data_IF_165298642782
#
_entry.id   IF_165298642782
#
_cell.length_a   1.000
_cell.length_b   1.000
_cell.length_c   1.000
_cell.angle_alpha   90.00
_cell.angle_beta   90.00
_cell.angle_gamma   90.00
#
_symmetry.space_group_name_H-M   'P 1'
#
loop_
_entity.id
_entity.type
_entity.pdbx_description
1 polymer ?
#
# COMPACT_ATOMS: atom_id res chain seq x y z
N UNK A 1 15.46 14.23 -17.43
CA UNK A 1 15.02 13.63 -16.44
C UNK A 1 16.25 12.68 -15.85
N UNK A 2 16.42 12.40 -14.43
CA UNK A 2 17.65 11.45 -13.94
C UNK A 2 16.79 10.18 -13.77
N UNK A 3 16.74 9.23 -14.77
CA UNK A 3 15.94 8.07 -14.24
C UNK A 3 16.26 7.15 -12.36
N UNK A 4 17.48 7.87 -12.56
CA UNK A 4 17.46 6.85 -11.19
C UNK A 4 18.02 7.68 -9.64
N UNK A 5 17.66 9.09 -9.76
CA UNK A 5 17.34 10.04 -8.47
C UNK A 5 16.57 8.85 -7.81
N UNK A 6 17.51 8.79 -6.64
CA UNK A 6 16.67 8.39 -4.91
C UNK A 6 16.00 10.00 -4.37
N UNK A 7 15.02 9.46 -3.66
CA UNK A 7 14.27 10.41 -2.63
C UNK A 7 15.38 10.32 -1.28
N UNK A 8 15.24 11.27 -0.92
CA UNK A 8 16.19 11.74 0.62
C UNK A 8 15.11 10.98 1.49
N UNK A 9 15.16 10.31 2.69
CA UNK A 9 14.81 9.69 3.91
C UNK A 9 13.50 11.31 4.47
N UNK A 10 14.92 12.25 4.70
CA UNK A 10 14.23 13.61 5.23
C UNK A 10 13.50 13.79 4.61
N UNK A 11 13.00 13.71 3.36
CA UNK A 11 11.53 14.51 2.51
C UNK A 11 10.91 13.67 2.59
N UNK A 12 10.75 12.49 2.72
CA UNK A 12 9.57 11.68 2.86
C UNK A 12 9.17 11.53 4.35
N UNK A 13 10.31 11.61 5.75
CA UNK A 13 9.27 12.20 6.65
C UNK A 13 8.75 13.45 6.67
N UNK A 14 9.10 14.59 6.06
CA UNK A 14 9.22 15.55 6.04
C UNK A 14 6.98 15.47 5.49
N UNK A 15 7.21 14.94 4.51
CA UNK A 15 5.84 14.85 3.97
C UNK A 15 4.74 14.34 4.38
N UNK A 16 5.07 13.35 5.18
CA UNK A 16 4.10 12.57 6.26
C UNK A 16 3.70 13.16 7.11
N UNK A 17 4.66 14.15 8.07
CA UNK A 17 4.37 14.75 8.96
C UNK A 17 3.63 16.18 8.55
N UNK A 18 3.70 16.71 7.26
CA UNK A 18 3.31 17.76 6.90
C UNK A 18 1.79 18.37 6.67
N UNK A 19 1.39 17.23 6.44
CA UNK A 19 -0.17 17.28 6.71
C UNK A 19 -1.24 18.25 7.57
N UNK A 20 -0.42 18.47 8.81
CA UNK A 20 -1.47 19.80 9.01
C UNK A 20 -1.81 18.49 10.23
N UNK A 21 -2.66 17.42 9.76
CA UNK A 21 -3.54 16.95 10.80
C UNK A 21 -2.96 15.58 10.63
N UNK A 22 -2.01 14.60 11.93
CA UNK A 22 -2.17 13.13 12.17
C UNK A 22 -3.21 12.56 12.31
N UNK A 23 -3.18 11.51 11.79
CA UNK A 23 -3.99 10.35 11.75
C UNK A 23 -3.78 9.60 13.15
N UNK A 24 -4.53 9.28 14.12
CA UNK A 24 -4.07 8.16 15.03
C UNK A 24 -4.01 6.84 14.63
N UNK A 25 -2.65 6.44 15.36
CA UNK A 25 -1.88 4.99 14.81
C UNK A 25 -2.83 3.78 16.08
N UNK A 26 -3.94 3.81 15.29
CA UNK A 26 -5.03 2.86 15.59
C UNK A 26 -5.11 1.53 14.96
N UNK A 27 -4.29 1.35 13.57
CA UNK A 27 -4.36 0.13 13.07
C UNK A 27 -3.00 -0.97 13.68
N UNK A 28 -3.50 -1.89 14.33
CA UNK A 28 -2.44 -3.18 14.62
C UNK A 28 -1.94 -3.87 13.80
N UNK A 29 -1.02 -4.79 14.08
CA UNK A 29 -0.23 -6.10 13.29
C UNK A 29 -1.93 -6.71 12.00
N UNK A 30 -2.65 -6.90 12.84
CA UNK A 30 -4.02 -7.93 12.67
C UNK A 30 -4.97 -6.74 11.57
N UNK A 31 -5.13 -5.35 12.24
CA UNK A 31 -5.58 -4.63 11.05
C UNK A 31 -5.11 -4.43 9.91
N UNK A 32 -3.77 -4.47 9.80
CA UNK A 32 -2.26 -4.55 8.45
C UNK A 32 -2.90 -5.34 8.01
N UNK A 33 -3.13 -6.64 8.71
CA UNK A 33 -3.08 -8.21 7.69
C UNK A 33 -4.36 -8.38 6.93
N UNK A 34 -5.14 -7.84 7.52
CA UNK A 34 -6.55 -7.64 7.02
C UNK A 34 -6.62 -6.52 6.21
N UNK A 35 -6.32 -5.51 5.82
CA UNK A 35 -5.91 -4.58 4.90
C UNK A 35 -5.41 -5.37 3.85
N UNK A 36 -4.27 -5.67 3.73
CA UNK A 36 -3.65 -6.60 2.74
C UNK A 36 -4.42 -7.83 2.09
N UNK A 37 -4.95 -8.68 3.24
CA UNK A 37 -5.73 -9.59 2.27
C UNK A 37 -7.09 -8.94 1.20
N UNK A 38 -7.29 -8.12 1.85
CA UNK A 38 -8.91 -7.50 1.08
C UNK A 38 -8.26 -6.51 -0.50
N UNK A 39 -6.86 -6.12 -0.04
CA UNK A 39 -6.06 -5.56 -0.93
C UNK A 39 -5.73 -6.32 -2.14
N UNK A 40 -5.57 -7.61 -1.69
CA UNK A 40 -4.76 -8.58 -2.51
C UNK A 40 -5.83 -9.63 -3.07
N UNK A 41 -7.27 -9.85 -2.45
CA UNK A 41 -8.22 -11.23 -3.06
C UNK A 41 -9.15 -9.98 -3.80
N UNK A 42 -9.11 -10.31 -5.18
CA UNK A 42 -9.55 -9.42 -6.29
C UNK A 42 -10.15 -10.57 -7.25
N UNK A 43 -10.32 -9.60 -8.42
CA UNK A 43 -10.50 -9.92 -9.89
C UNK A 43 -9.93 -10.75 -9.75
N UNK A 44 -8.21 -10.94 -9.47
CA UNK A 44 -7.59 -11.71 -10.03
C UNK A 44 -7.83 -13.58 -9.59
N UNK A 45 -8.37 -13.82 -8.95
CA UNK A 45 -8.26 -14.96 -8.37
C UNK A 45 -9.75 -15.55 -8.99
N UNK A 46 -11.15 -14.72 -9.09
CA UNK A 46 -11.79 -15.36 -9.11
C UNK A 46 -12.25 -15.39 -10.94
N UNK A 47 -11.16 -14.44 -11.97
CA UNK A 47 -11.51 -14.25 -13.28
C UNK A 47 -10.41 -14.75 -14.02
N UNK A 48 -9.00 -14.47 -13.09
CA UNK A 48 -7.78 -15.52 -14.02
C UNK A 48 -8.08 -16.82 -13.90
N UNK A 49 -8.57 -17.53 -13.23
CA UNK A 49 -8.67 -19.02 -12.91
C UNK A 49 -9.63 -19.76 -13.55
N UNK A 50 -10.39 -18.73 -13.93
CA UNK A 50 -11.56 -19.19 -14.91
C UNK A 50 -10.83 -19.01 -16.26
N UNK A 51 -10.59 -17.90 -16.73
CA UNK A 51 -9.79 -18.13 -18.27
C UNK A 51 -8.56 -18.73 -17.88
N UNK A 52 -7.66 -19.28 -17.05
CA UNK A 52 -6.62 -20.24 -17.11
C UNK A 52 -6.91 -22.18 -17.23
N UNK A 53 -8.37 -21.97 -16.50
CA UNK A 53 -8.87 -23.34 -16.56
C UNK A 53 -10.43 -23.64 -18.22
N UNK A 54 -10.30 -22.32 -18.88
CA UNK A 54 -11.23 -22.72 -20.12
C UNK A 54 -9.76 -22.74 -21.71
#
# INVERSE_FOLDING_TARGET
MSLFRKKSIDVLLKETGAKGVSLKKELGAFDLTMLGIGAIIGTGIFVLTGVAAS
#
